data_IF_337151007597
#
_entry.id   IF_337151007597
#
_cell.length_a   1.000
_cell.length_b   1.000
_cell.length_c   1.000
_cell.angle_alpha   90.00
_cell.angle_beta   90.00
_cell.angle_gamma   90.00
#
_symmetry.space_group_name_H-M   'P 1'
#
loop_
_entity.id
_entity.type
_entity.pdbx_description
1 polymer ?
#
# COMPACT_ATOMS: atom_id res chain seq x y z
N UNK A 1 -16.56 -15.96 -7.12
CA UNK A 1 -17.16 -15.17 -8.38
C UNK A 1 -16.14 -14.77 -9.13
N UNK A 2 -16.27 -14.33 -10.23
CA UNK A 2 -15.33 -14.74 -11.57
C UNK A 2 -15.87 -12.95 -12.24
N UNK A 3 -14.91 -12.44 -12.69
CA UNK A 3 -15.35 -11.18 -13.85
C UNK A 3 -13.89 -11.41 -14.36
N UNK A 4 -14.38 -10.69 -15.91
CA UNK A 4 -13.81 -11.00 -17.46
C UNK A 4 -13.33 -10.01 -17.22
N UNK A 5 -12.11 -9.50 -17.69
CA UNK A 5 -11.30 -8.27 -18.58
C UNK A 5 -10.95 -8.34 -19.93
N UNK A 6 -11.53 -7.43 -20.55
CA UNK A 6 -10.81 -7.62 -22.30
C UNK A 6 -9.59 -6.92 -22.46
N UNK A 7 -8.77 -7.68 -22.96
CA UNK A 7 -7.14 -7.31 -22.93
C UNK A 7 -7.29 -7.14 -24.72
N UNK A 8 -6.26 -6.03 -25.39
CA UNK A 8 -5.72 -6.55 -26.50
C UNK A 8 -4.82 -7.58 -26.22
N UNK A 9 -4.66 -8.09 -27.82
CA UNK A 9 -3.20 -9.16 -27.75
C UNK A 9 -1.85 -8.95 -27.04
N UNK A 10 -1.57 -7.52 -27.64
CA UNK A 10 -0.59 -6.81 -26.68
C UNK A 10 -0.67 -6.67 -25.20
N UNK A 11 -1.31 -6.15 -24.35
CA UNK A 11 -1.83 -6.32 -23.08
C UNK A 11 -2.09 -7.75 -22.36
N UNK A 12 -2.74 -8.62 -23.13
CA UNK A 12 -2.39 -9.88 -22.53
C UNK A 12 -1.25 -10.47 -22.71
N UNK A 13 -0.31 -10.09 -24.06
CA UNK A 13 0.84 -10.67 -24.25
C UNK A 13 1.93 -9.88 -22.82
N UNK A 14 2.13 -8.79 -22.27
CA UNK A 14 2.76 -8.09 -21.66
C UNK A 14 2.19 -8.75 -20.28
N UNK A 15 0.28 -8.64 -20.01
CA UNK A 15 0.89 -9.56 -18.42
C UNK A 15 0.68 -10.72 -18.54
N UNK A 16 0.91 -11.71 -19.28
CA UNK A 16 1.77 -12.62 -19.28
C UNK A 16 2.89 -12.80 -18.91
N UNK A 17 3.90 -12.42 -19.60
CA UNK A 17 5.60 -12.34 -19.77
C UNK A 17 5.39 -11.68 -18.14
N UNK A 18 5.17 -10.76 -17.36
CA UNK A 18 4.82 -10.27 -16.10
C UNK A 18 4.91 -11.27 -14.92
N UNK A 19 3.46 -11.86 -15.49
CA UNK A 19 3.45 -12.93 -14.53
C UNK A 19 4.55 -14.01 -14.67
N UNK A 20 5.04 -14.15 -15.73
CA UNK A 20 5.75 -15.43 -15.34
C UNK A 20 6.69 -15.43 -15.03
N UNK A 21 7.84 -14.00 -15.16
CA UNK A 21 8.70 -13.65 -14.58
C UNK A 21 8.30 -13.55 -12.96
N UNK A 22 7.61 -13.41 -12.48
CA UNK A 22 7.16 -13.26 -11.31
C UNK A 22 6.26 -14.60 -10.59
N UNK A 23 6.84 -15.82 -11.76
CA UNK A 23 6.27 -17.10 -11.21
C UNK A 23 4.87 -16.96 -10.83
N UNK A 24 3.96 -16.21 -11.10
CA UNK A 24 2.24 -16.55 -10.30
C UNK A 24 1.55 -16.29 -11.65
N UNK A 25 0.48 -16.48 -11.28
CA UNK A 25 -0.99 -16.71 -12.21
C UNK A 25 -1.31 -15.10 -12.48
N UNK A 26 -1.72 -15.01 -13.95
CA UNK A 26 -2.02 -13.54 -14.11
C UNK A 26 -3.03 -13.24 -13.58
N UNK A 27 -4.01 -14.03 -12.65
CA UNK A 27 -5.22 -13.88 -12.06
C UNK A 27 -4.93 -12.98 -10.81
N UNK A 28 -3.40 -13.86 -10.34
CA UNK A 28 -2.88 -13.43 -8.95
C UNK A 28 -2.02 -11.78 -9.02
N UNK A 29 -1.65 -12.01 -10.33
CA UNK A 29 -0.68 -10.42 -10.40
C UNK A 29 -1.78 -9.31 -10.74
N UNK A 30 -2.73 -9.72 -11.07
CA UNK A 30 -3.96 -8.40 -11.39
C UNK A 30 -4.39 -8.04 -10.02
N UNK A 31 -4.59 -9.43 -9.24
CA UNK A 31 -5.41 -9.06 -8.11
C UNK A 31 -4.18 -8.19 -6.90
N UNK A 32 -2.99 -8.43 -6.96
CA UNK A 32 -1.77 -7.82 -6.05
C UNK A 32 -1.80 -6.30 -6.78
N UNK A 33 -1.82 -6.27 -8.07
CA UNK A 33 -1.79 -4.79 -8.71
C UNK A 33 -2.96 -4.13 -8.08
N UNK A 34 -3.87 -4.11 -7.94
CA UNK A 34 -5.41 -4.02 -7.67
C UNK A 34 -5.36 -2.92 -6.20
N UNK A 35 -4.98 -4.21 -5.69
CA UNK A 35 -5.29 -4.03 -4.17
C UNK A 35 -3.85 -3.43 -3.10
N UNK A 36 -2.53 -3.31 -3.89
CA UNK A 36 -1.75 -2.43 -3.91
C UNK A 36 -2.38 -1.08 -3.98
N UNK A 37 -2.64 -0.88 -5.72
CA UNK A 37 -3.20 0.86 -5.66
C UNK A 37 -4.44 1.02 -4.17
N UNK A 38 -5.23 -0.35 -3.85
CA UNK A 38 -6.20 0.58 -2.94
C UNK A 38 -5.42 0.58 -2.02
N UNK A 39 -4.46 0.06 -1.35
CA UNK A 39 -3.59 0.32 -0.04
C UNK A 39 -3.08 1.56 -0.16
N UNK A 40 -2.30 1.89 -1.41
CA UNK A 40 -1.42 2.94 -1.38
C UNK A 40 -2.56 4.32 -1.74
N UNK A 41 -3.58 4.17 -2.07
CA UNK A 41 -4.33 5.35 -1.56
C UNK A 41 -5.16 5.57 -0.65
N UNK A 42 -5.24 4.13 0.33
CA UNK A 42 -5.38 4.18 1.68
C UNK A 42 -4.72 5.12 2.52
N UNK A 43 -3.74 4.74 2.09
CA UNK A 43 -2.23 5.34 3.43
C UNK A 43 -2.11 6.84 3.17
N UNK A 44 -2.51 7.16 1.62
CA UNK A 44 -2.19 8.36 1.47
C UNK A 44 -3.26 9.24 2.23
N UNK A 45 -4.84 8.82 2.29
CA UNK A 45 -6.09 9.26 2.99
C UNK A 45 -5.41 9.36 4.28
N UNK A 46 -4.97 7.94 5.45
CA UNK A 46 -4.71 8.01 6.13
C UNK A 46 -3.77 9.12 7.31
N UNK A 47 -2.76 9.20 6.10
CA UNK A 47 -1.51 10.22 6.67
C UNK A 47 -1.80 11.55 6.38
N UNK A 48 -2.90 12.00 5.60
CA UNK A 48 -3.51 13.30 4.95
C UNK A 48 -4.26 13.42 6.72
N UNK A 49 -5.07 12.79 7.16
CA UNK A 49 -5.63 13.01 8.23
C UNK A 49 -4.90 12.70 9.88
N UNK A 50 -4.28 12.27 9.84
CA UNK A 50 -2.55 11.70 10.38
C UNK A 50 -2.35 13.63 10.74
N UNK A 51 -2.08 13.93 9.16
CA UNK A 51 -1.44 15.11 9.12
C UNK A 51 -2.36 16.59 9.76
N UNK A 52 -3.75 16.47 9.28
CA UNK A 52 -4.64 17.26 9.56
C UNK A 52 -4.72 17.42 11.24
N UNK A 53 -4.43 16.29 12.13
CA UNK A 53 -4.58 16.38 13.49
C UNK A 53 -3.43 16.84 13.65
N UNK A 54 -2.46 16.44 13.69
CA UNK A 54 -1.19 17.10 14.45
C UNK A 54 -1.41 18.68 13.64
N UNK A 55 -1.55 19.55 13.21
CA UNK A 55 -1.47 20.30 12.58
C UNK A 55 -2.80 21.41 13.35
N UNK A 56 -3.83 20.83 13.36
CA UNK A 56 -4.75 20.96 15.01
C UNK A 56 -3.98 21.26 16.49
N UNK A 57 -3.06 19.98 16.50
CA UNK A 57 -2.33 20.41 17.48
C UNK A 57 -0.91 19.76 17.62
N UNK A 58 0.14 20.81 17.54
CA UNK A 58 1.67 20.02 16.79
C UNK A 58 2.60 19.97 17.83
N UNK A 59 1.56 18.86 18.62
CA UNK A 59 2.61 18.29 19.81
C UNK A 59 3.92 17.27 19.48
N UNK A 60 5.13 17.69 19.40
CA UNK A 60 6.20 16.19 19.00
C UNK A 60 6.95 16.37 20.35
N UNK A 61 7.62 15.26 20.13
CA UNK A 61 8.23 14.46 21.10
C UNK A 61 10.00 14.40 20.56
N UNK A 62 10.63 14.60 21.04
CA UNK A 62 12.32 14.31 21.35
C UNK A 62 12.75 12.77 21.29
N UNK A 63 13.06 12.04 20.71
CA UNK A 63 13.82 10.89 20.97
C UNK A 63 13.72 10.19 22.43
N UNK A 64 14.45 11.09 23.03
CA UNK A 64 14.08 11.08 24.68
C UNK A 64 13.30 10.92 25.14
N UNK A 65 12.27 11.75 25.01
CA UNK A 65 10.82 11.67 25.69
C UNK A 65 10.11 10.86 25.37
N UNK A 66 10.25 10.36 23.62
CA UNK A 66 9.25 8.95 23.85
C UNK A 66 10.03 7.41 24.74
N UNK A 67 11.22 7.33 24.77
CA UNK A 67 12.16 6.32 25.19
C UNK A 67 11.80 6.77 26.56
N UNK A 68 11.19 7.22 27.33
CA UNK A 68 10.61 7.69 28.44
C UNK A 68 9.36 7.57 28.49
N UNK A 69 8.56 7.93 28.05
CA UNK A 69 7.02 7.17 27.98
C UNK A 69 6.59 5.77 27.68
N UNK A 70 7.50 5.37 25.88
CA UNK A 70 7.21 3.89 26.04
C UNK A 70 8.39 2.67 25.89
N UNK A 71 9.68 3.03 26.67
CA UNK A 71 10.88 2.39 26.32
C UNK A 71 10.21 1.58 27.87
N UNK A 72 10.41 0.25 27.84
CA UNK A 72 10.45 -1.03 28.98
C UNK A 72 12.03 -0.71 29.87
N UNK A 73 11.11 -0.10 31.17
CA UNK A 73 12.43 -0.06 32.04
C UNK A 73 13.10 -1.38 32.29
N UNK A 74 14.07 -1.73 31.57
CA UNK A 74 14.78 -3.16 31.92
C UNK A 74 15.81 -2.20 32.92
#
# INVERSE_FOLDING_TARGET
MAFSIRLTDDEEKLARSYAALQGISMGEAFKQALFEKIEDEYDIAVADAAYKRYLENPKTYSLDEVMKMFGDDE
#
